data_IF_919888045748
#
_entry.id   IF_919888045748
#
_cell.length_a   1.000
_cell.length_b   1.000
_cell.length_c   1.000
_cell.angle_alpha   90.00
_cell.angle_beta   90.00
_cell.angle_gamma   90.00
#
_symmetry.space_group_name_H-M   'P 1'
#
loop_
_entity.id
_entity.type
_entity.pdbx_description
1 polymer ?
#
# COMPACT_ATOMS: atom_id res chain seq x y z
N UNK A 1 -7.23 -3.95 -6.98
CA UNK A 1 -7.67 -3.05 -6.93
C UNK A 1 -6.48 -1.49 -7.41
N UNK A 2 -5.58 -1.71 -8.04
CA UNK A 2 -4.55 -0.92 -8.62
C UNK A 2 -5.06 0.56 -8.98
N UNK A 3 -5.95 0.79 -9.77
CA UNK A 3 -6.51 1.66 -10.17
C UNK A 3 -7.21 2.89 -9.57
N UNK A 4 -6.99 2.33 -8.01
CA UNK A 4 -8.04 3.16 -6.57
C UNK A 4 -6.94 3.65 -5.76
N UNK A 5 -5.61 2.76 -5.90
CA UNK A 5 -4.39 3.22 -5.19
C UNK A 5 -2.95 4.04 -5.71
N UNK A 6 -3.64 3.86 -7.13
CA UNK A 6 -2.38 4.76 -8.09
C UNK A 6 -2.54 6.36 -8.02
N UNK A 7 -3.86 7.07 -7.59
CA UNK A 7 -3.51 8.35 -7.68
C UNK A 7 -3.08 8.48 -6.23
N UNK A 8 -2.85 8.15 -5.35
CA UNK A 8 -2.30 8.17 -4.11
C UNK A 8 -1.07 7.89 -4.35
N UNK A 9 -0.28 7.05 -4.63
CA UNK A 9 0.52 6.88 -5.14
C UNK A 9 1.55 7.54 -5.82
N UNK A 10 1.40 8.10 -6.82
CA UNK A 10 1.41 9.29 -7.79
C UNK A 10 1.24 10.46 -7.29
N UNK A 11 0.55 10.88 -6.31
CA UNK A 11 0.15 11.70 -5.56
C UNK A 11 1.47 11.95 -4.44
N UNK A 12 1.71 10.53 -3.80
CA UNK A 12 3.12 10.73 -2.64
C UNK A 12 4.56 10.85 -3.05
N UNK A 13 4.57 11.29 -4.17
CA UNK A 13 5.91 11.13 -5.14
C UNK A 13 6.02 12.94 -5.15
N UNK A 14 4.44 13.40 -5.75
CA UNK A 14 4.62 14.47 -5.42
C UNK A 14 5.20 15.47 -4.30
N UNK A 15 4.59 14.81 -3.16
CA UNK A 15 4.34 15.30 -1.91
C UNK A 15 5.67 15.22 -0.93
N UNK A 16 6.10 14.05 -1.44
CA UNK A 16 7.69 13.50 -0.92
C UNK A 16 8.45 14.19 -1.47
N UNK A 17 8.79 14.78 -2.88
CA UNK A 17 9.71 15.52 -3.35
C UNK A 17 9.96 17.11 -2.98
N UNK A 18 8.95 17.72 -2.04
CA UNK A 18 9.37 18.49 -1.22
C UNK A 18 10.55 18.58 -0.32
N UNK A 19 11.22 17.40 -0.17
CA UNK A 19 11.84 17.11 1.35
C UNK A 19 13.05 17.36 0.04
N UNK A 20 13.39 16.82 -0.98
CA UNK A 20 14.58 16.89 -1.82
C UNK A 20 15.38 15.91 -1.97
N UNK A 21 14.94 14.80 -1.33
CA UNK A 21 15.90 13.42 -1.28
C UNK A 21 15.11 12.26 -2.49
N UNK A 22 15.23 11.73 -3.41
CA UNK A 22 15.57 11.27 -4.29
C UNK A 22 15.26 9.98 -4.06
N UNK A 23 15.34 9.49 -2.70
CA UNK A 23 14.88 8.26 -2.10
C UNK A 23 13.74 8.11 -1.54
N UNK A 24 13.51 9.10 -0.58
CA UNK A 24 12.32 9.38 -0.23
C UNK A 24 10.96 9.96 -1.06
N UNK A 25 11.12 10.26 -2.49
CA UNK A 25 10.28 10.63 -3.29
C UNK A 25 10.14 9.26 -3.96
N UNK A 26 10.81 8.84 -4.23
CA UNK A 26 10.58 7.14 -4.52
C UNK A 26 9.39 6.21 -3.54
N UNK A 27 10.24 6.10 -2.40
CA UNK A 27 8.93 5.98 -0.76
C UNK A 27 7.94 6.49 -0.87
N UNK A 28 7.84 7.24 -1.67
CA UNK A 28 6.57 8.61 -1.03
C UNK A 28 4.87 8.16 -1.72
N UNK A 29 5.86 7.53 -3.12
CA UNK A 29 4.31 6.22 -3.58
C UNK A 29 3.50 5.36 -2.92
N UNK A 30 4.60 4.53 -2.12
CA UNK A 30 4.40 3.64 -1.64
C UNK A 30 3.45 3.71 0.09
N UNK A 31 4.60 4.97 0.48
CA UNK A 31 4.27 5.65 1.54
C UNK A 31 2.57 6.20 2.21
N UNK A 32 2.37 7.18 0.67
CA UNK A 32 1.24 7.82 0.58
C UNK A 32 0.39 6.82 0.20
N UNK A 33 0.28 6.10 -0.43
CA UNK A 33 -1.01 4.74 -0.85
C UNK A 33 -1.38 4.07 0.63
N UNK A 34 -0.44 3.89 1.53
CA UNK A 34 -0.94 3.27 2.82
C UNK A 34 -1.15 4.43 3.97
N UNK A 35 -0.59 5.29 3.91
CA UNK A 35 -0.98 6.74 4.82
C UNK A 35 -2.46 6.92 4.49
N UNK A 36 -3.02 7.14 3.26
CA UNK A 36 -4.34 7.41 3.52
C UNK A 36 -4.94 6.77 3.74
N UNK A 37 -5.30 5.15 3.60
CA UNK A 37 -6.37 4.43 4.10
C UNK A 37 -6.15 4.41 5.49
N UNK A 38 -5.03 4.24 6.33
CA UNK A 38 -4.89 4.42 7.53
C UNK A 38 -5.51 5.47 8.25
N UNK A 39 -5.41 6.74 7.59
CA UNK A 39 -5.79 7.53 7.52
C UNK A 39 -7.40 8.22 8.11
N UNK A 40 -8.21 7.36 6.74
CA UNK A 40 -9.24 7.02 6.82
C UNK A 40 -10.16 6.00 8.16
N UNK A 41 -9.39 5.05 8.64
CA UNK A 41 -9.73 4.33 9.95
C UNK A 41 -9.40 4.69 10.66
N UNK A 42 -8.53 5.17 11.18
CA UNK A 42 -8.53 6.64 12.46
C UNK A 42 -9.49 7.50 12.53
N UNK A 43 -9.94 8.32 11.38
CA UNK A 43 -10.91 9.15 11.30
C UNK A 43 -12.45 8.57 11.44
N UNK A 44 -12.51 7.46 10.97
CA UNK A 44 -13.83 7.01 10.79
C UNK A 44 -13.62 6.53 12.31
N UNK A 45 -13.25 5.55 12.70
CA UNK A 45 -12.57 5.21 14.34
C UNK A 45 -13.33 5.94 15.17
N UNK A 46 -12.08 6.92 15.23
CA UNK A 46 -11.69 7.22 17.06
C UNK A 46 -13.03 8.91 16.24
N UNK A 47 -13.00 9.88 15.33
CA UNK A 47 -13.45 10.57 14.99
C UNK A 47 -15.08 10.68 14.70
N UNK A 48 -15.72 10.07 13.97
CA UNK A 48 -16.50 9.77 13.64
C UNK A 48 -17.57 8.50 14.27
N UNK A 49 -16.80 8.24 14.76
CA UNK A 49 -17.35 6.53 15.92
C UNK A 49 -18.13 5.76 14.66
N UNK A 50 -17.40 5.27 13.64
CA UNK A 50 -18.08 4.41 12.97
C UNK A 50 -17.10 3.23 12.66
N UNK A 51 -17.13 2.68 13.54
CA UNK A 51 -16.43 1.12 13.31
C UNK A 51 -16.12 0.20 12.25
N UNK A 52 -17.48 0.02 11.58
CA UNK A 52 -17.45 -0.46 10.67
C UNK A 52 -17.01 0.19 9.42
N UNK A 53 -17.23 1.43 9.30
CA UNK A 53 -15.95 2.41 8.13
C UNK A 53 -14.51 1.78 8.30
N UNK A 54 -14.48 2.56 9.52
CA UNK A 54 -12.94 1.74 10.07
C UNK A 54 -12.38 0.33 9.85
N UNK A 55 -13.26 -0.86 9.82
CA UNK A 55 -12.92 -1.99 9.62
C UNK A 55 -12.71 -1.98 7.89
N UNK A 56 -13.68 -1.58 6.91
CA UNK A 56 -13.41 -1.12 5.69
C UNK A 56 -12.03 -0.43 5.04
N UNK A 57 -11.53 0.46 5.75
CA UNK A 57 -10.61 1.27 5.20
C UNK A 57 -9.18 0.16 6.21
N UNK A 58 -9.54 -0.40 6.80
CA UNK A 58 -8.24 -1.67 7.50
C UNK A 58 -8.05 -2.20 6.12
N UNK A 59 -9.23 -2.52 5.78
CA UNK A 59 -9.14 -3.40 4.84
C UNK A 59 -8.49 -3.02 3.83
N UNK A 60 -8.81 -1.90 3.38
CA UNK A 60 -7.97 -0.94 2.19
C UNK A 60 -6.71 -1.31 2.11
N UNK A 61 -6.69 -0.64 3.71
CA UNK A 61 -4.49 -0.76 3.92
C UNK A 61 -4.35 -2.06 3.68
N UNK A 62 -4.85 -2.97 4.00
CA UNK A 62 -4.68 -4.31 3.61
C UNK A 62 -4.17 -4.84 2.24
N UNK A 63 -5.08 -4.46 1.65
CA UNK A 63 -5.05 -4.35 -0.27
C UNK A 63 -4.52 -3.46 -0.49
N UNK A 64 -4.30 -2.47 -0.14
CA UNK A 64 -2.69 -1.29 -0.83
C UNK A 64 -1.19 -2.18 -0.47
N UNK A 65 -1.06 -3.00 0.57
CA UNK A 65 -0.37 -3.60 1.18
C UNK A 65 -0.22 -4.87 0.10
N UNK A 66 -1.25 -5.62 -0.48
CA UNK A 66 -0.93 -6.58 -1.39
C UNK A 66 -0.92 -6.24 -2.77
N UNK A 67 -1.39 -4.67 -3.03
CA UNK A 67 -0.71 -4.29 -4.42
C UNK A 67 -0.04 -3.53 -4.73
N UNK A 68 1.17 -3.35 -3.94
CA UNK A 68 2.28 -3.42 -3.66
C UNK A 68 3.23 -4.45 -4.13
N UNK A 69 3.04 -5.85 -3.28
CA UNK A 69 3.86 -7.13 -3.50
C UNK A 69 4.06 -7.15 -5.02
N UNK A 70 3.61 -7.09 -5.99
CA UNK A 70 4.01 -7.67 -7.47
C UNK A 70 5.28 -6.82 -7.49
N UNK A 71 5.15 -5.24 -7.13
CA UNK A 71 6.25 -4.43 -7.94
C UNK A 71 7.07 -4.45 -7.24
N UNK A 72 7.03 -4.54 -5.76
CA UNK A 72 8.71 -4.88 -4.82
C UNK A 72 8.99 -6.41 -5.55
N UNK A 73 8.29 -7.48 -5.68
CA UNK A 73 9.23 -8.70 -5.87
C UNK A 73 9.81 -8.10 -7.56
N UNK A 74 9.27 -7.55 -8.56
CA UNK A 74 9.54 -7.18 -9.41
C UNK A 74 11.05 -6.33 -9.73
N UNK A 75 11.22 -5.82 -8.12
CA UNK A 75 12.31 -5.18 -8.59
C UNK A 75 14.19 -5.24 -8.73
N UNK A 76 13.79 -6.69 -8.96
CA UNK A 76 15.25 -7.09 -10.08
C UNK A 76 14.98 -7.55 -11.01
N UNK A 77 13.71 -8.05 -11.41
CA UNK A 77 12.95 -8.78 -12.70
C UNK A 77 12.50 -7.35 -13.63
N UNK A 78 12.24 -6.43 -13.40
CA UNK A 78 12.14 -5.43 -14.15
C UNK A 78 11.00 -5.65 -15.41
N UNK A 79 10.48 -6.64 -15.15
CA UNK A 79 9.35 -6.97 -16.25
C UNK A 79 7.60 -6.45 -16.03
N UNK A 80 7.35 -5.93 -14.71
CA UNK A 80 6.17 -5.50 -14.86
C UNK A 80 6.14 -4.10 -16.28
N UNK A 81 5.05 -3.96 -16.49
CA UNK A 81 4.59 -2.88 -17.25
C UNK A 81 4.36 -1.92 -16.32
N UNK A 82 5.08 -0.42 -16.56
CA UNK A 82 5.26 0.51 -15.91
C UNK A 82 4.04 1.84 -16.34
N UNK A 83 3.41 2.79 -15.38
CA UNK A 83 2.73 3.74 -15.86
C UNK A 83 3.09 4.90 -16.83
N UNK A 84 4.06 4.92 -17.19
CA UNK A 84 4.26 5.76 -18.34
C UNK A 84 4.39 5.02 -19.62
N UNK A 85 4.45 3.51 -19.43
CA UNK A 85 4.78 2.52 -20.55
C UNK A 85 6.24 1.88 -20.39
N UNK A 86 6.25 1.00 -21.24
CA UNK A 86 7.60 0.40 -21.00
C UNK A 86 7.70 -0.27 -19.53
N UNK A 87 8.66 -1.30 -19.58
CA UNK A 87 9.38 -2.13 -18.00
C UNK A 87 10.27 -0.65 -17.20
N UNK A 88 10.44 -1.46 -15.51
CA UNK A 88 12.05 -1.42 -15.60
C UNK A 88 12.90 -1.30 -16.11
N UNK A 89 12.94 -2.69 -17.40
CA UNK A 89 14.33 -2.91 -17.85
C UNK A 89 14.47 -2.20 -19.22
N UNK A 90 13.52 -1.40 -19.58
CA UNK A 90 14.03 -0.25 -20.73
C UNK A 90 13.31 0.85 -20.57
N UNK A 91 13.16 1.44 -19.33
CA UNK A 91 13.49 2.45 -18.83
C UNK A 91 14.71 3.33 -17.58
N UNK A 92 14.74 4.29 -17.99
CA UNK A 92 16.23 4.79 -16.66
C UNK A 92 16.40 4.17 -15.25
N UNK A 93 17.28 3.97 -15.31
CA UNK A 93 17.34 3.75 -13.64
C UNK A 93 16.68 5.15 -12.32
N UNK A 94 15.77 4.66 -11.63
CA UNK A 94 15.29 5.08 -10.66
C UNK A 94 13.84 5.31 -11.18
N UNK A 95 13.45 4.95 -12.04
CA UNK A 95 11.73 5.25 -12.82
C UNK A 95 10.99 3.63 -12.12
N UNK A 96 11.25 2.56 -11.78
CA UNK A 96 10.68 1.82 -11.20
C UNK A 96 10.87 1.46 -10.14
N UNK A 97 10.65 2.23 -8.76
CA UNK A 97 10.71 2.34 -7.47
C UNK A 97 11.50 1.84 -6.68
N UNK A 98 11.01 0.64 -6.72
CA UNK A 98 11.17 -0.61 -5.70
C UNK A 98 12.32 -1.10 -5.97
N UNK A 99 12.98 -0.87 -7.16
CA UNK A 99 13.99 -1.34 -8.17
C UNK A 99 15.34 -0.15 -7.06
N UNK A 100 14.99 1.25 -7.64
CA UNK A 100 15.66 2.10 -7.04
C UNK A 100 16.10 2.12 -5.22
N UNK A 101 14.76 2.16 -4.91
CA UNK A 101 14.72 1.65 -3.38
C UNK A 101 15.64 0.93 -2.72
N UNK A 102 15.27 -0.41 -2.77
CA UNK A 102 16.15 -1.65 -2.57
C UNK A 102 17.87 -1.41 -2.79
N UNK A 103 17.88 -1.06 -4.30
CA UNK A 103 19.62 -0.79 -4.23
C UNK A 103 20.22 0.47 -3.72
N UNK A 104 19.50 1.30 -3.80
CA UNK A 104 19.83 2.80 -2.95
C UNK A 104 20.40 1.90 -1.29
N UNK A 105 19.13 1.30 -0.81
CA UNK A 105 19.12 0.51 0.91
C UNK A 105 20.41 -0.72 0.54
N UNK A 106 20.78 -0.99 -0.54
CA UNK A 106 22.06 -2.73 -0.84
C UNK A 106 21.45 -3.35 -0.54
N UNK A 107 20.02 -3.85 -0.45
CA UNK A 107 19.16 -4.73 0.23
C UNK A 107 18.36 -5.48 -1.06
N UNK A 108 18.58 -5.19 -2.54
CA UNK A 108 18.11 -5.56 -3.46
C UNK A 108 17.48 -7.08 -3.75
N UNK A 109 18.77 -7.86 -3.26
CA UNK A 109 18.57 -9.00 -3.00
C UNK A 109 16.82 -9.61 -2.08
N UNK A 110 16.77 -8.97 -1.28
CA UNK A 110 15.94 -9.53 -0.91
C UNK A 110 13.87 -8.74 -0.75
N UNK A 111 13.94 -8.77 -1.73
CA UNK A 111 13.39 -7.89 -2.61
C UNK A 111 11.60 -9.31 -2.65
N UNK A 112 12.10 -10.32 -2.97
CA UNK A 112 10.91 -11.57 -2.43
C UNK A 112 10.76 -11.53 -1.25
N UNK A 113 11.38 -11.27 -0.22
CA UNK A 113 11.00 -11.40 1.19
C UNK A 113 10.26 -10.65 1.94
N UNK A 114 10.46 -9.27 1.31
CA UNK A 114 9.95 -7.79 1.62
C UNK A 114 8.93 -8.29 0.79
N UNK A 115 8.31 -8.63 -0.20
CA UNK A 115 6.88 -8.75 -1.19
C UNK A 115 6.12 -10.01 -0.23
N UNK A 116 6.83 -10.50 -0.32
CA UNK A 116 6.20 -12.07 0.82
C UNK A 116 5.97 -11.51 2.06
N UNK A 117 6.55 -10.38 2.86
CA UNK A 117 6.15 -10.25 4.11
C UNK A 117 5.44 -8.86 3.95
N UNK A 118 5.19 -8.18 2.57
CA UNK A 118 4.26 -7.36 2.41
C UNK A 118 2.98 -7.85 2.01
N UNK A 119 2.87 -9.10 0.86
CA UNK A 119 1.73 -9.61 0.61
C UNK A 119 0.56 -10.32 2.10
N UNK A 120 1.88 -10.71 2.85
CA UNK A 120 1.43 -11.68 3.86
C UNK A 120 0.48 -10.47 5.32
N UNK A 121 0.97 -9.28 5.12
CA UNK A 121 0.61 -8.37 6.07
C UNK A 121 -0.70 -7.73 5.69
N UNK A 122 -0.18 -7.53 4.12
CA UNK A 122 -1.71 -7.31 3.76
C UNK A 122 -2.75 -8.18 4.27
N UNK A 123 -3.05 -9.83 3.83
CA UNK A 123 -3.61 -10.43 3.82
C UNK A 123 -4.06 -10.19 5.03
N UNK A 124 -3.29 -10.59 5.93
CA UNK A 124 -3.47 -10.35 7.40
C UNK A 124 -4.57 -9.45 8.12
N UNK A 125 -4.24 -8.38 7.32
CA UNK A 125 -5.00 -7.08 7.92
C UNK A 125 -6.93 -7.41 7.20
N UNK A 126 -6.89 -7.34 5.94
CA UNK A 126 -7.87 -7.70 5.47
C UNK A 126 -8.62 -8.95 6.08
N UNK A 127 -8.26 -9.90 6.51
CA UNK A 127 -8.82 -10.76 6.85
C UNK A 127 -9.53 -10.39 8.64
N UNK A 128 -8.47 -9.79 8.97
CA UNK A 128 -8.75 -9.36 10.50
C UNK A 128 -9.85 -7.89 9.99
N UNK A 129 -9.79 -7.18 9.04
CA UNK A 129 -11.12 -6.16 9.01
C UNK A 129 -12.00 -6.82 8.54
N UNK A 130 -12.33 -8.08 7.80
CA UNK A 130 -13.66 -8.57 7.62
C UNK A 130 -13.94 -8.91 8.83
N UNK A 131 -13.10 -9.81 9.81
CA UNK A 131 -13.68 -10.84 11.31
C UNK A 131 -14.56 -9.55 11.76
N UNK A 132 -13.50 -8.14 11.97
CA UNK A 132 -13.84 -7.16 12.68
C UNK A 132 -15.40 -6.51 12.11
N UNK A 133 -15.38 -6.22 11.04
CA UNK A 133 -16.76 -5.89 10.46
C UNK A 133 -17.87 -6.64 10.51
N UNK A 134 -17.37 -8.07 10.55
CA UNK A 134 -18.97 -9.07 10.77
C UNK A 134 -19.09 -8.96 12.32
N UNK A 135 -18.31 -9.58 13.39
CA UNK A 135 -17.93 -9.24 14.44
C UNK A 135 -18.77 -7.95 14.75
N UNK A 136 -18.79 -6.43 14.07
CA UNK A 136 -19.27 -5.49 14.80
C UNK A 136 -20.82 -5.59 14.27
N UNK A 137 -21.23 -6.26 13.53
CA UNK A 137 -22.33 -6.41 12.65
C UNK A 137 -23.33 -7.38 13.76
N UNK A 138 -22.60 -8.41 13.51
CA UNK A 138 -23.60 -9.40 14.89
C UNK A 138 -24.05 -8.92 16.09
N UNK A 139 -23.35 -8.23 16.55
CA UNK A 139 -22.98 -7.48 17.84
C UNK A 139 -24.33 -6.53 17.91
N UNK A 140 -24.26 -5.82 16.82
CA UNK A 140 -25.17 -4.51 16.98
C UNK A 140 -26.49 -4.97 16.33
N UNK A 141 -26.78 -6.20 15.27
CA UNK A 141 -28.11 -7.31 14.98
C UNK A 141 -28.55 -7.38 16.01
N UNK A 142 -28.33 -7.53 17.41
CA UNK A 142 -28.40 -8.64 18.71
C UNK A 142 -29.39 -7.88 19.61
N UNK A 143 -29.12 -6.22 19.21
CA UNK A 143 -29.83 -5.36 20.39
C UNK A 143 -31.07 -4.87 19.97
N UNK A 144 -31.09 -5.17 18.11
CA UNK A 144 -32.63 -4.27 17.25
C UNK A 144 -33.79 -5.29 17.45
N UNK A 145 -33.68 -6.32 18.21
CA UNK A 145 -34.85 -7.51 18.20
C UNK A 145 -35.16 -7.04 19.89
#
# INVERSE_FOLDING_TARGET
MHLVNLPFHEGGHVVFSFFGSRLLTSLGGSLMQLIIPLTCAAVLLFRTRDPFGAALAVWWLGESFVDLAPYIADARALSLTLLGGGTGATTPYGFHDWNFILNELGILSRDMSIASAAHFTGSALMLLAIAWGVAWILRNSTHAS
#
